data_IF_161140536092
#
_entry.id   IF_161140536092
#
_cell.length_a   1.000
_cell.length_b   1.000
_cell.length_c   1.000
_cell.angle_alpha   90.00
_cell.angle_beta   90.00
_cell.angle_gamma   90.00
#
_symmetry.space_group_name_H-M   'P 1'
#
loop_
_entity.id
_entity.type
_entity.pdbx_description
1 polymer ?
#
# COMPACT_ATOMS: atom_id res chain seq x y z
N UNK A 1 -10.91 -19.65 -24.94
CA UNK A 1 -10.88 -18.23 -24.30
C UNK A 1 -11.88 -18.04 -23.56
N UNK A 2 -11.47 -18.12 -22.08
CA UNK A 2 -12.00 -18.42 -21.04
C UNK A 2 -12.39 -17.03 -20.33
N UNK A 3 -13.38 -16.49 -20.23
CA UNK A 3 -14.30 -15.34 -19.25
C UNK A 3 -14.98 -15.74 -18.25
N UNK A 4 -14.19 -15.69 -16.72
CA UNK A 4 -14.81 -15.93 -15.51
C UNK A 4 -15.70 -14.71 -15.47
N UNK A 5 -16.52 -15.20 -15.41
CA UNK A 5 -18.12 -14.24 -14.65
C UNK A 5 -18.82 -14.61 -13.40
N UNK A 6 -18.01 -14.53 -11.82
CA UNK A 6 -18.21 -15.37 -10.73
C UNK A 6 -19.62 -15.75 -10.43
N UNK A 7 -19.86 -17.17 -10.74
CA UNK A 7 -20.46 -18.08 -9.56
C UNK A 7 -22.12 -17.35 -9.59
N UNK A 8 -23.27 -18.49 -10.06
CA UNK A 8 -24.73 -18.03 -9.79
C UNK A 8 -25.18 -19.38 -8.30
N UNK A 9 -26.62 -18.76 -8.69
CA UNK A 9 -27.79 -20.03 -8.34
C UNK A 9 -28.64 -20.52 -9.87
N UNK A 10 -29.41 -21.60 -9.66
CA UNK A 10 -29.63 -22.08 -11.13
C UNK A 10 -31.61 -21.48 -11.38
N UNK A 11 -31.13 -20.64 -12.86
CA UNK A 11 -32.96 -20.79 -13.41
C UNK A 11 -33.25 -22.02 -13.91
N UNK A 12 -34.20 -22.43 -13.46
CA UNK A 12 -34.79 -23.61 -13.72
C UNK A 12 -34.76 -24.43 -15.20
N UNK A 13 -33.87 -23.84 -16.15
CA UNK A 13 -33.56 -24.21 -17.58
C UNK A 13 -31.97 -24.63 -17.52
N UNK A 14 -31.83 -26.04 -17.47
CA UNK A 14 -30.28 -26.48 -17.35
C UNK A 14 -29.97 -26.20 -18.12
N UNK A 15 -29.55 -25.07 -18.96
CA UNK A 15 -28.57 -25.16 -20.13
C UNK A 15 -27.55 -23.99 -20.33
N UNK A 16 -28.27 -22.57 -19.64
CA UNK A 16 -27.95 -21.50 -19.93
C UNK A 16 -26.94 -20.86 -19.12
N UNK A 17 -25.81 -20.39 -18.96
CA UNK A 17 -25.01 -19.23 -18.18
C UNK A 17 -25.63 -18.03 -18.07
N UNK A 18 -26.03 -17.62 -16.98
CA UNK A 18 -26.82 -16.43 -17.15
C UNK A 18 -25.49 -15.58 -15.98
N UNK A 19 -25.45 -14.18 -16.32
CA UNK A 19 -24.56 -13.01 -16.26
C UNK A 19 -25.27 -12.67 -14.93
N UNK A 20 -25.08 -12.64 -13.96
CA UNK A 20 -25.67 -12.21 -12.39
C UNK A 20 -25.12 -10.21 -12.07
N UNK A 21 -23.32 -10.04 -12.83
CA UNK A 21 -23.41 -9.12 -12.22
C UNK A 21 -21.90 -8.78 -12.49
N UNK A 22 -21.29 -7.65 -12.68
CA UNK A 22 -19.74 -7.32 -12.61
C UNK A 22 -19.78 -6.34 -11.57
N UNK A 23 -18.18 -6.65 -11.35
CA UNK A 23 -17.79 -5.65 -10.30
C UNK A 23 -16.96 -4.53 -10.81
N UNK A 24 -17.24 -3.32 -10.39
CA UNK A 24 -16.66 -2.77 -10.86
C UNK A 24 -15.70 -1.88 -10.19
N UNK A 25 -14.06 -1.31 -10.90
CA UNK A 25 -13.14 -0.90 -9.99
C UNK A 25 -13.17 0.53 -9.85
N UNK A 26 -12.71 0.88 -8.72
CA UNK A 26 -12.40 2.83 -8.46
C UNK A 26 -11.20 2.99 -9.52
N UNK A 27 -11.23 3.65 -10.23
CA UNK A 27 -10.35 4.99 -10.55
C UNK A 27 -10.22 6.36 -9.45
N UNK A 28 -9.39 6.83 -9.07
CA UNK A 28 -8.83 7.76 -8.29
C UNK A 28 -7.89 8.20 -8.46
N UNK A 29 -8.20 9.83 -9.11
CA UNK A 29 -7.10 10.52 -10.05
C UNK A 29 -6.01 10.77 -9.17
N UNK A 30 -5.77 11.02 -7.65
CA UNK A 30 -4.82 11.25 -6.98
C UNK A 30 -4.87 9.53 -5.57
N UNK A 31 -3.86 9.04 -6.13
CA UNK A 31 -3.46 7.81 -5.06
C UNK A 31 -3.22 8.14 -3.69
N UNK A 32 -2.17 9.21 -3.94
CA UNK A 32 -1.43 9.53 -2.36
C UNK A 32 -2.06 10.42 -1.52
N UNK A 33 -3.21 11.10 -1.58
CA UNK A 33 -4.06 11.27 -1.00
C UNK A 33 -4.87 10.58 -0.29
N UNK A 34 -4.90 9.28 0.07
CA UNK A 34 -5.65 8.09 0.05
C UNK A 34 -5.17 8.18 1.31
N UNK A 35 -5.87 7.74 2.47
CA UNK A 35 -6.20 7.73 3.81
C UNK A 35 -5.80 6.12 4.08
N UNK A 36 -5.29 5.45 4.91
CA UNK A 36 -5.41 3.88 5.17
C UNK A 36 -6.12 4.10 6.33
N UNK A 37 -6.95 3.04 6.13
CA UNK A 37 -7.66 2.67 7.41
C UNK A 37 -7.83 1.29 8.01
N UNK A 38 -6.62 0.94 7.81
CA UNK A 38 -6.39 -0.20 8.00
C UNK A 38 -6.51 -1.74 7.39
N UNK A 39 -5.91 -3.22 7.46
CA UNK A 39 -6.48 -4.01 6.55
C UNK A 39 -6.24 -4.12 5.10
N UNK A 40 -5.32 -3.24 4.49
CA UNK A 40 -5.64 -3.04 3.15
C UNK A 40 -6.46 -1.73 2.71
N UNK A 41 -7.68 -1.55 3.40
CA UNK A 41 -8.42 -0.66 3.40
C UNK A 41 -7.82 1.11 3.12
N UNK A 42 -8.43 1.62 2.01
CA UNK A 42 -8.26 2.90 1.97
C UNK A 42 -9.46 4.08 2.18
N UNK A 43 -9.43 4.95 2.49
CA UNK A 43 -10.61 5.94 2.55
C UNK A 43 -10.20 7.54 1.57
N UNK A 44 -11.30 7.81 0.87
CA UNK A 44 -10.91 9.20 0.29
C UNK A 44 -10.99 10.26 1.31
N UNK A 45 -10.29 10.75 0.90
CA UNK A 45 -10.04 12.66 1.49
C UNK A 45 -9.95 13.72 0.93
N UNK A 46 -10.30 14.78 1.34
CA UNK A 46 -10.80 15.85 0.18
C UNK A 46 -9.26 16.16 -0.94
N UNK A 47 -8.12 15.26 -0.71
CA UNK A 47 -7.24 15.76 -1.50
C UNK A 47 -6.94 14.73 -3.00
N UNK A 48 -8.04 13.69 -2.55
CA UNK A 48 -8.01 12.62 -3.55
C UNK A 48 -9.16 12.73 -4.80
N UNK A 49 -9.10 14.08 -4.86
CA UNK A 49 -10.02 14.22 -6.16
C UNK A 49 -11.38 13.67 -6.34
N UNK A 50 -11.50 13.23 -7.95
CA UNK A 50 -12.79 12.62 -8.19
C UNK A 50 -12.51 10.61 -8.35
N UNK A 51 -13.56 10.21 -7.90
CA UNK A 51 -13.44 8.78 -7.78
C UNK A 51 -14.57 8.56 -8.78
N UNK A 52 -14.26 7.78 -10.03
CA UNK A 52 -14.59 7.12 -10.78
C UNK A 52 -14.97 5.85 -10.73
N UNK A 53 -16.18 4.84 -11.23
CA UNK A 53 -16.21 3.37 -11.02
C UNK A 53 -16.31 3.06 -12.23
N UNK A 54 -14.91 1.78 -12.49
CA UNK A 54 -15.70 1.63 -14.69
C UNK A 54 -15.29 0.39 -14.61
N UNK A 55 -15.57 -0.21 -15.61
CA UNK A 55 -15.63 -1.61 -16.00
C UNK A 55 -14.04 -2.24 -16.08
N UNK A 56 -13.37 -3.08 -15.35
CA UNK A 56 -12.09 -3.21 -15.52
C UNK A 56 -11.94 -3.69 -16.93
N UNK A 57 -10.28 -3.08 -17.19
CA UNK A 57 -10.15 -4.00 -18.42
C UNK A 57 -10.94 -2.56 -19.89
N UNK A 58 -11.79 -1.99 -19.42
CA UNK A 58 -12.26 -1.15 -20.27
C UNK A 58 -11.77 -0.52 -21.17
N UNK A 59 -11.47 -0.36 -22.45
CA UNK A 59 -10.22 0.70 -23.06
C UNK A 59 -10.86 2.33 -22.73
N UNK A 60 -10.00 2.71 -22.26
CA UNK A 60 -9.90 4.52 -21.92
C UNK A 60 -9.95 4.80 -20.58
N UNK A 61 -10.42 3.66 -19.84
CA UNK A 61 -10.86 3.65 -17.95
C UNK A 61 -9.40 4.15 -17.70
N UNK A 62 -8.05 3.69 -17.84
CA UNK A 62 -7.12 3.46 -17.30
C UNK A 62 -7.02 2.37 -16.39
N UNK A 63 -7.89 1.62 -16.47
CA UNK A 63 -7.73 0.53 -15.19
C UNK A 63 -7.46 -0.51 -15.72
N UNK A 64 -6.69 -1.66 -14.98
CA UNK A 64 -6.09 -2.88 -15.36
C UNK A 64 -7.39 -4.04 -15.55
N UNK A 65 -7.03 -5.49 -16.63
CA UNK A 65 -7.84 -6.35 -16.29
C UNK A 65 -7.96 -7.03 -15.04
N UNK A 66 -8.99 -7.70 -14.58
CA UNK A 66 -8.83 -7.85 -13.39
C UNK A 66 -8.51 -10.23 -14.14
N UNK A 67 -7.93 -10.52 -12.98
CA UNK A 67 -7.16 -11.61 -13.41
C UNK A 67 -7.88 -12.60 -12.48
N UNK A 68 -8.89 -13.59 -12.60
CA UNK A 68 -9.38 -14.59 -11.40
C UNK A 68 -8.20 -15.73 -11.00
N UNK A 69 -8.51 -16.30 -9.67
CA UNK A 69 -7.36 -16.97 -9.34
C UNK A 69 -6.20 -16.60 -8.92
N UNK A 70 -5.48 -15.80 -9.11
CA UNK A 70 -4.42 -14.67 -8.76
C UNK A 70 -4.88 -13.64 -7.55
N UNK A 71 -3.41 -13.85 -6.76
CA UNK A 71 -3.34 -12.92 -5.24
C UNK A 71 -2.41 -11.95 -5.46
N UNK A 72 -2.99 -10.59 -5.56
CA UNK A 72 -1.54 -9.56 -5.37
C UNK A 72 -0.51 -9.90 -4.45
N UNK A 73 0.72 -10.14 -4.65
CA UNK A 73 1.77 -10.00 -3.62
C UNK A 73 2.21 -8.84 -3.13
N UNK A 74 2.47 -8.70 -2.12
CA UNK A 74 3.34 -7.06 -1.50
C UNK A 74 4.77 -6.91 -2.94
N UNK A 75 4.50 -5.67 -2.84
CA UNK A 75 6.00 -5.08 -3.78
C UNK A 75 7.12 -4.74 -3.52
N UNK A 76 7.07 -5.34 -1.78
CA UNK A 76 8.25 -5.16 -1.15
C UNK A 76 9.20 -5.77 -0.67
N UNK A 77 10.61 -5.16 -0.82
CA UNK A 77 11.49 -6.42 -0.76
C UNK A 77 12.46 -6.63 0.52
N UNK A 78 12.23 -7.46 1.06
CA UNK A 78 12.98 -7.55 2.79
C UNK A 78 14.03 -7.30 2.92
N UNK A 79 15.00 -7.64 1.63
CA UNK A 79 16.37 -7.50 2.13
C UNK A 79 16.83 -6.43 2.01
N UNK A 80 16.06 -5.47 1.40
CA UNK A 80 16.18 -4.22 1.11
C UNK A 80 15.51 -3.17 2.43
N UNK A 81 14.78 -4.13 2.92
CA UNK A 81 13.71 -3.08 4.00
C UNK A 81 14.74 -3.35 5.41
N UNK A 82 15.46 -4.72 5.23
CA UNK A 82 16.70 -4.88 6.47
C UNK A 82 17.26 -4.04 6.50
N UNK A 83 18.32 -4.20 5.25
CA UNK A 83 19.19 -2.68 5.42
C UNK A 83 18.46 -1.29 5.56
N UNK A 84 17.34 -0.98 5.14
CA UNK A 84 17.24 0.17 5.77
C UNK A 84 17.13 0.49 7.13
N UNK A 85 16.20 -0.96 8.02
CA UNK A 85 16.05 -1.30 9.09
C UNK A 85 17.75 -0.98 10.10
N UNK A 86 18.66 -1.52 8.96
CA UNK A 86 20.02 -1.20 9.71
C UNK A 86 20.49 0.04 9.52
N UNK A 87 20.22 0.46 9.03
CA UNK A 87 20.82 2.32 8.53
C UNK A 87 20.84 3.03 9.08
N UNK A 88 18.78 2.78 9.82
CA UNK A 88 18.63 3.48 10.36
C UNK A 88 18.82 3.58 11.99
N UNK A 89 18.84 2.06 12.43
CA UNK A 89 19.49 1.87 13.53
C UNK A 89 21.03 2.23 13.86
N UNK A 90 21.73 1.92 12.87
CA UNK A 90 23.08 2.22 13.11
C UNK A 90 22.85 4.30 13.03
N UNK A 91 22.42 4.92 12.50
CA UNK A 91 22.14 6.13 13.01
C UNK A 91 21.71 7.01 13.63
N UNK A 92 21.00 5.59 14.68
CA UNK A 92 20.34 6.30 15.75
C UNK A 92 21.57 6.00 17.01
N UNK A 93 22.46 4.57 16.94
CA UNK A 93 23.26 4.26 17.68
C UNK A 93 24.49 5.54 17.92
N UNK A 94 24.73 6.25 16.27
CA UNK A 94 25.79 6.96 16.44
C UNK A 94 25.23 7.96 17.06
N UNK A 95 24.07 8.70 16.62
CA UNK A 95 23.66 10.13 17.22
C UNK A 95 23.76 9.96 19.03
N UNK A 96 23.27 8.77 19.11
CA UNK A 96 23.28 8.61 20.68
C UNK A 96 24.85 8.32 20.98
N UNK A 97 25.49 8.01 20.89
CA UNK A 97 27.17 8.01 21.08
C UNK A 97 27.42 9.42 21.01
N UNK A 98 27.14 10.12 19.59
CA UNK A 98 27.78 11.78 20.08
C UNK A 98 27.18 12.36 21.12
N UNK A 99 26.19 12.41 21.50
CA UNK A 99 25.41 13.00 22.89
C UNK A 99 26.30 12.74 23.29
N UNK A 100 26.50 11.38 24.16
CA UNK A 100 27.44 10.76 25.34
C UNK A 100 29.08 11.56 25.47
N UNK A 101 29.63 11.29 24.00
CA UNK A 101 30.70 12.12 23.87
C UNK A 101 30.60 13.70 24.16
N UNK A 102 29.65 14.06 23.64
CA UNK A 102 29.53 15.71 23.99
C UNK A 102 28.92 15.72 25.75
N UNK A 103 28.34 14.65 25.83
CA UNK A 103 28.52 15.21 27.61
C UNK A 103 29.44 14.76 28.46
N UNK A 104 30.05 13.74 28.01
CA UNK A 104 31.71 13.81 28.59
C UNK A 104 32.71 15.02 28.70
N UNK A 105 32.73 15.71 27.61
CA UNK A 105 33.14 16.69 27.39
C UNK A 105 32.86 18.27 27.98
N UNK A 106 31.31 17.78 28.21
CA UNK A 106 30.56 18.98 29.01
C UNK A 106 31.35 19.08 30.24
N UNK A 107 31.56 17.72 30.92
CA UNK A 107 31.51 17.47 32.09
C UNK A 107 33.17 17.84 32.42
N UNK A 108 33.96 17.61 31.80
CA UNK A 108 35.39 17.80 31.35
C UNK A 108 35.73 19.23 31.66
N UNK A 109 34.86 20.30 30.76
CA UNK A 109 34.95 21.86 30.67
C UNK A 109 34.45 22.25 31.98
N UNK A 110 33.59 21.46 32.79
CA UNK A 110 33.21 22.31 34.27
C UNK A 110 33.72 21.93 35.12
N UNK A 111 34.85 20.92 34.70
CA UNK A 111 35.60 20.38 35.86
C UNK A 111 37.40 21.51 35.83
N UNK A 112 37.31 22.04 34.29
CA UNK A 112 38.51 22.38 34.00
C UNK A 112 38.41 24.35 34.82
N UNK A 113 37.24 24.74 35.00
CA UNK A 113 36.65 25.51 35.62
C UNK A 113 37.10 25.92 37.07
N UNK A 114 37.20 24.98 38.04
CA UNK A 114 37.41 24.76 39.24
C UNK A 114 38.80 25.16 39.91
#
# INVERSE_FOLDING_TARGET
MYSYTGTGTPSADADKIVTIGQVAVASIENQDALVMEGNSYYRTSPNTGKVTYEVPGSKGSGTGSLVAGALEMSNVDLANEFSDMIITQRGFQANTKIISVVDQMLEELVNLKR
#
